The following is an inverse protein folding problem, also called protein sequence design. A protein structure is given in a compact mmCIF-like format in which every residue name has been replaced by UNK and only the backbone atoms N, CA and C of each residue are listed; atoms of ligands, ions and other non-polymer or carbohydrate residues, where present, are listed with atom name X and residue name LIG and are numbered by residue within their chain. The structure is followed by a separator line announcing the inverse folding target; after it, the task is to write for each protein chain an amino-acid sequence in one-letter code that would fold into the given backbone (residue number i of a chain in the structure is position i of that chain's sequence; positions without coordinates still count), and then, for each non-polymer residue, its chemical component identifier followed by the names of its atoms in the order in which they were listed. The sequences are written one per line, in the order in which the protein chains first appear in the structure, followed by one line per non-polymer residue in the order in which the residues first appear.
data_IF_495680806625
#
_entry.id   IF_495680806625
#
_cell.length_a   1.000
_cell.length_b   1.000
_cell.length_c   1.000
_cell.angle_alpha   90.00
_cell.angle_beta   90.00
_cell.angle_gamma   90.00
#
_symmetry.space_group_name_H-M   'P 1'
#
loop_
_entity.id
_entity.type
_entity.pdbx_description
1 polymer ?
#
# COMPACT_ATOMS: atom_id res chain seq x y z
N UNK A 1 -18.25 -23.03 27.68
CA UNK A 1 -17.43 -21.87 27.60
C UNK A 1 -16.56 -22.08 26.53
N UNK A 2 -16.67 -22.52 25.44
CA UNK A 2 -15.94 -22.85 24.57
C UNK A 2 -14.88 -21.70 23.75
N UNK A 3 -13.54 -21.75 24.11
CA UNK A 3 -12.40 -20.98 24.03
C UNK A 3 -12.59 -20.52 22.38
N UNK A 4 -12.42 -19.32 22.22
CA UNK A 4 -12.01 -18.28 21.17
C UNK A 4 -11.16 -19.05 20.28
N UNK A 5 -11.24 -19.83 19.57
CA UNK A 5 -10.23 -20.27 18.20
C UNK A 5 -9.22 -18.85 17.91
N UNK A 6 -8.16 -18.50 18.54
CA UNK A 6 -7.44 -18.04 17.80
C UNK A 6 -7.18 -18.34 16.56
N UNK A 7 -7.75 -17.34 15.53
CA UNK A 7 -6.57 -17.82 13.72
C UNK A 7 -5.47 -17.92 13.65
N UNK A 8 -4.94 -18.69 13.27
CA UNK A 8 -3.48 -19.13 12.98
C UNK A 8 -2.90 -17.61 12.62
N UNK A 9 -2.28 -17.22 13.83
CA UNK A 9 -1.44 -15.86 13.32
C UNK A 9 -0.54 -15.63 11.62
N UNK A 10 -1.04 -14.71 11.10
CA UNK A 10 -1.03 -14.52 9.61
C UNK A 10 0.25 -14.24 9.45
N UNK A 11 1.22 -14.95 8.76
CA UNK A 11 2.60 -14.83 8.59
C UNK A 11 3.07 -13.11 8.04
N UNK A 12 1.65 -12.44 7.51
CA UNK A 12 2.15 -11.48 6.54
C UNK A 12 1.80 -10.37 8.34
N UNK A 13 1.90 -10.75 9.28
CA UNK A 13 2.14 -9.97 10.51
C UNK A 13 3.42 -9.52 10.76
N UNK A 14 4.54 -10.58 10.53
CA UNK A 14 5.51 -10.50 10.79
C UNK A 14 6.87 -9.92 10.43
N UNK A 15 6.48 -9.16 9.36
CA UNK A 15 7.53 -8.91 8.65
C UNK A 15 8.98 -9.03 8.74
N UNK A 16 9.09 -10.34 8.16
CA UNK A 16 10.23 -10.92 8.97
C UNK A 16 11.47 -10.64 8.34
N UNK A 17 11.61 -9.33 7.32
CA UNK A 17 12.91 -9.10 6.51
C UNK A 17 13.60 -7.60 6.53
N UNK A 18 12.28 -7.09 7.38
CA UNK A 18 12.60 -5.16 7.74
C UNK A 18 12.78 -4.98 9.07
N UNK A 19 13.36 -4.02 9.38
CA UNK A 19 13.73 -3.36 10.49
C UNK A 19 12.86 -2.97 11.22
N UNK A 20 13.53 -2.84 12.57
CA UNK A 20 12.27 -3.47 13.69
C UNK A 20 11.05 -1.92 13.58
N UNK A 21 11.65 -0.74 13.44
CA UNK A 21 11.09 0.64 13.35
C UNK A 21 9.54 0.59 11.78
N UNK A 22 10.19 0.43 10.54
CA UNK A 22 9.15 -0.34 9.65
C UNK A 22 8.47 -1.30 10.05
N UNK A 23 8.76 -3.07 10.88
CA UNK A 23 7.83 -3.74 11.11
C UNK A 23 6.89 -3.20 12.16
N UNK A 24 7.40 -2.30 12.95
CA UNK A 24 6.21 -1.85 14.11
C UNK A 24 5.29 -0.83 13.16
N UNK A 25 5.56 0.11 12.67
CA UNK A 25 5.03 0.92 11.93
C UNK A 25 4.12 -0.02 11.23
N UNK A 26 3.96 -0.76 10.05
CA UNK A 26 3.25 -1.64 9.66
C UNK A 26 2.68 -2.24 10.18
N UNK A 27 2.55 -3.04 11.32
CA UNK A 27 2.07 -3.53 12.30
C UNK A 27 0.31 -2.73 13.21
N UNK A 28 1.33 -1.68 13.31
CA UNK A 28 0.35 -0.69 13.51
C UNK A 28 -0.58 -0.22 12.75
N UNK A 29 -0.33 0.40 11.07
CA UNK A 29 -1.23 0.75 10.30
C UNK A 29 -1.86 -0.30 10.26
N UNK A 30 -1.91 -1.80 10.24
CA UNK A 30 -3.02 -3.11 9.83
C UNK A 30 -3.47 -3.02 11.05
N UNK A 31 -3.05 -2.52 12.57
CA UNK A 31 -4.03 -2.87 13.73
C UNK A 31 -4.59 -1.99 13.71
N UNK A 32 -4.43 -0.72 13.19
CA UNK A 32 -5.28 0.40 13.13
C UNK A 32 -6.86 -0.29 12.10
N UNK A 33 -6.28 0.25 10.82
CA UNK A 33 -7.60 -0.33 10.18
C UNK A 33 -8.91 -1.57 10.59
N UNK A 34 -7.81 -3.06 11.02
CA UNK A 34 -8.56 -3.87 12.04
C UNK A 34 -9.22 -3.48 12.83
N UNK A 35 -8.66 -2.64 13.77
CA UNK A 35 -9.64 -1.68 15.18
C UNK A 35 -10.42 -0.80 14.87
N UNK A 36 -10.86 -0.11 13.21
CA UNK A 36 -11.01 0.97 13.12
C UNK A 36 -12.87 0.24 11.85
N UNK A 37 -12.22 -0.56 11.30
CA UNK A 37 -12.63 -0.98 9.82
C UNK A 37 -13.43 -2.51 9.95
N UNK A 38 -12.84 -3.59 11.22
CA UNK A 38 -13.13 -4.98 11.18
C UNK A 38 -14.03 -5.25 11.33
N UNK A 39 -15.66 -4.80 11.89
CA UNK A 39 -17.05 -5.21 11.50
C UNK A 39 -17.47 -4.72 10.03
N UNK A 40 -16.44 -4.36 9.46
CA UNK A 40 -16.83 -3.49 7.77
C UNK A 40 -16.14 -4.69 6.59
N UNK A 41 -15.48 -5.46 7.31
CA UNK A 41 -14.63 -6.44 6.37
C UNK A 41 -15.06 -7.76 6.67
N UNK A 42 -14.93 -8.58 5.57
CA UNK A 42 -14.71 -10.21 5.55
C UNK A 42 -13.60 -10.50 6.37
N UNK A 43 -13.34 -12.07 6.65
CA UNK A 43 -12.28 -12.72 7.07
C UNK A 43 -11.21 -12.86 5.79
N UNK A 44 -9.91 -13.02 5.88
CA UNK A 44 -9.02 -13.32 4.55
C UNK A 44 -9.64 -14.41 4.10
N UNK A 45 -10.09 -14.63 2.85
CA UNK A 45 -10.37 -16.04 2.30
C UNK A 45 -9.32 -16.32 0.99
N UNK A 46 -8.24 -15.74 1.23
CA UNK A 46 -7.33 -16.46 0.65
C UNK A 46 -6.36 -17.86 0.88
N UNK A 47 -6.20 -18.39 -0.27
CA UNK A 47 -5.88 -19.91 -0.26
C UNK A 47 -4.11 -19.51 0.37
N UNK A 48 -4.21 -20.86 1.45
CA UNK A 48 -2.72 -20.25 1.79
C UNK A 48 -1.32 -20.48 1.48
N UNK A 49 -1.54 -20.95 -0.10
CA UNK A 49 -0.88 -21.28 -0.97
C UNK A 49 -0.55 -20.02 -1.82
N UNK A 50 -1.10 -18.90 -1.36
CA UNK A 50 -1.18 -17.60 -1.72
C UNK A 50 -1.17 -16.30 -0.58
N UNK A 51 -1.47 -16.77 1.05
CA UNK A 51 -1.12 -15.90 2.01
C UNK A 51 0.46 -15.95 2.37
N UNK A 52 0.71 -17.40 1.89
CA UNK A 52 2.60 -17.46 1.97
C UNK A 52 2.94 -18.00 0.79
N UNK A 53 3.82 -17.71 0.01
CA UNK A 53 4.76 -18.07 -1.21
C UNK A 53 5.76 -18.11 -1.10
N UNK A 54 6.50 -18.73 -1.75
CA UNK A 54 8.22 -18.75 -1.40
C UNK A 54 8.39 -19.42 -3.05
N UNK A 55 9.81 -19.11 -3.55
CA UNK A 55 10.01 -19.61 -5.02
C UNK A 55 10.85 -21.09 -4.66
N UNK A 56 11.33 -22.07 -5.65
CA UNK A 56 11.54 -23.31 -5.48
C UNK A 56 12.88 -23.34 -4.68
N UNK A 57 13.92 -22.72 -4.90
CA UNK A 57 15.14 -22.46 -4.78
C UNK A 57 15.05 -21.48 -2.99
N UNK A 58 14.35 -21.37 -2.81
CA UNK A 58 13.83 -20.15 -1.30
C UNK A 58 14.51 -19.25 -1.60
N UNK A 59 15.20 -18.65 -2.36
CA UNK A 59 15.90 -17.12 -2.73
C UNK A 59 14.55 -15.95 -3.10
N UNK A 60 13.65 -16.41 -3.25
CA UNK A 60 12.69 -15.28 -2.68
C UNK A 60 11.04 -15.89 -2.18
N UNK A 61 10.36 -14.93 -1.26
CA UNK A 61 9.73 -15.16 -0.05
C UNK A 61 8.43 -14.26 -0.24
N UNK A 62 7.31 -14.19 0.09
CA UNK A 62 6.16 -13.25 0.07
C UNK A 62 5.12 -13.59 0.53
N UNK A 63 4.65 -12.65 1.44
CA UNK A 63 2.83 -13.02 1.58
C UNK A 63 2.22 -12.12 1.40
N UNK A 64 0.88 -12.57 1.34
CA UNK A 64 0.00 -11.94 0.83
C UNK A 64 -1.37 -11.60 2.29
N UNK A 65 -2.08 -10.54 1.94
CA UNK A 65 -2.82 -10.88 3.28
C UNK A 65 -4.36 -9.59 2.68
N UNK A 66 -5.74 -10.17 2.21
CA UNK A 66 -6.36 -9.61 2.28
C UNK A 66 -8.00 -9.47 2.56
N UNK A 67 -8.54 -8.63 2.87
CA UNK A 67 -9.60 -8.61 3.58
C UNK A 67 -10.75 -7.64 2.42
N UNK A 68 -11.96 -8.43 1.81
CA UNK A 68 -12.72 -7.26 1.26
C UNK A 68 -13.77 -7.13 2.38
N UNK A 69 -14.52 -6.06 1.61
CA UNK A 69 -15.58 -5.32 2.49
C UNK A 69 -17.09 -6.11 2.25
N UNK A 70 -17.52 -5.86 3.49
CA UNK A 70 -19.00 -6.15 3.18
C UNK A 70 -19.76 -5.68 2.43
N UNK A 71 -20.69 -6.07 1.62
CA UNK A 71 -21.70 -5.29 1.18
C UNK A 71 -22.20 -3.72 1.59
N UNK A 72 -22.14 -3.51 2.21
CA UNK A 72 -22.96 -2.17 2.78
C UNK A 72 -21.28 -1.21 3.07
N UNK A 73 -20.03 -1.65 3.13
CA UNK A 73 -19.03 -1.20 3.61
C UNK A 73 -19.32 0.17 2.28
N UNK A 74 -18.11 1.31 2.29
CA UNK A 74 -17.76 2.09 1.73
C UNK A 74 -15.76 1.39 1.01
N UNK A 75 -15.42 -0.07 2.07
CA UNK A 75 -14.51 -0.26 1.90
C UNK A 75 -15.09 -1.73 0.64
N UNK A 76 -13.68 -1.63 -0.47
CA UNK A 76 -13.95 -2.64 -1.17
C UNK A 76 -12.81 -3.54 -1.22
N UNK A 77 -11.79 -3.52 -0.51
CA UNK A 77 -10.41 -3.96 -0.30
C UNK A 77 -9.70 -3.58 0.80
N UNK A 78 -8.97 -4.38 1.47
CA UNK A 78 -7.57 -4.14 2.39
C UNK A 78 -7.35 -4.98 1.97
N UNK A 79 -5.33 -4.22 1.36
CA UNK A 79 -4.42 -5.78 1.05
C UNK A 79 -3.30 -5.05 1.54
N UNK A 80 -2.65 -5.94 2.09
CA UNK A 80 -1.68 -5.93 2.52
C UNK A 80 -0.32 -6.86 1.79
N UNK A 81 0.86 -6.71 1.79
CA UNK A 81 1.77 -7.62 1.27
C UNK A 81 3.26 -7.20 2.11
N UNK A 82 4.12 -8.48 2.05
CA UNK A 82 5.39 -8.28 1.97
C UNK A 82 6.05 -8.86 1.15
N UNK A 83 7.14 -8.76 0.22
CA UNK A 83 8.22 -9.70 -0.81
C UNK A 83 9.61 -9.44 -0.11
N UNK A 84 10.45 -10.96 -0.22
CA UNK A 84 11.64 -10.62 0.28
C UNK A 84 12.34 -11.31 -1.23
N UNK A 85 13.26 -11.07 -1.85
CA UNK A 85 14.18 -11.72 -2.81
C UNK A 85 15.34 -11.50 -2.59
N UNK A 86 16.44 -11.83 -2.63
CA UNK A 86 17.77 -12.28 -2.67
C UNK A 86 18.66 -12.55 -3.68
N UNK A 87 19.34 -11.09 -3.84
CA UNK A 87 19.39 -10.30 -5.71
C UNK A 87 21.27 -11.24 -5.59
N UNK A 88 21.59 -11.61 -6.98
CA UNK A 88 22.77 -12.05 -7.25
C UNK A 88 23.99 -11.86 -6.89
N UNK A 89 23.66 -10.39 -6.62
CA UNK A 89 24.99 -9.44 -5.81
C UNK A 89 25.06 -9.82 -4.32
N UNK A 90 24.16 -10.59 -3.95
CA UNK A 90 24.42 -10.77 -2.62
C UNK A 90 23.77 -9.72 -1.82
N UNK A 91 22.90 -9.03 -2.16
CA UNK A 91 22.27 -7.87 -1.49
C UNK A 91 20.36 -8.46 -1.56
N UNK A 92 19.49 -8.11 -1.37
CA UNK A 92 17.75 -8.41 -0.97
C UNK A 92 17.28 -7.20 -0.81
N UNK A 93 16.03 -7.08 -1.80
CA UNK A 93 14.85 -6.62 -2.09
C UNK A 93 14.07 -6.81 -1.40
N UNK A 94 13.45 -6.24 -0.26
CA UNK A 94 12.28 -5.79 0.73
C UNK A 94 11.44 -4.96 0.49
N UNK A 95 9.73 -5.38 0.13
CA UNK A 95 8.64 -4.30 -0.32
C UNK A 95 8.00 -5.20 0.73
N UNK A 96 7.60 -3.83 1.39
CA UNK A 96 6.20 -4.02 2.24
C UNK A 96 5.03 -2.60 1.44
N UNK A 97 3.84 -3.57 2.02
CA UNK A 97 2.85 -2.39 0.86
C UNK A 97 1.42 -2.90 2.10
N UNK A 98 0.49 -1.56 1.82
CA UNK A 98 -0.97 -1.58 2.29
C UNK A 98 -1.23 -0.76 1.49
N UNK A 99 -2.48 -1.67 1.07
CA UNK A 99 -3.69 -0.46 0.32
C UNK A 99 -5.00 -0.98 0.89
N UNK A 100 -5.76 0.47 0.84
CA UNK A 100 -6.95 0.47 1.25
C UNK A 100 -7.68 0.84 -0.13
N UNK A 101 -8.63 0.32 -0.78
CA UNK A 101 -9.17 0.47 -2.10
C UNK A 101 -10.77 0.71 -1.31
N UNK A 102 -11.80 1.63 -2.19
CA UNK A 102 -12.90 2.04 -1.49
C UNK A 102 -13.56 1.39 -2.93
N UNK A 103 -15.21 1.41 -2.40
CA UNK A 103 -16.01 1.49 -3.97
C UNK A 103 -16.46 2.22 -4.70
N UNK A 104 -17.40 2.22 -5.46
CA UNK A 104 -17.24 3.20 -6.47
C UNK A 104 -18.78 3.71 -5.67
N UNK A 105 -19.19 3.54 -4.91
CA UNK A 105 -20.76 3.98 -4.28
C UNK A 105 -20.15 5.29 -3.27
N UNK A 106 -18.89 5.56 -3.23
CA UNK A 106 -18.08 6.95 -2.63
C UNK A 106 -17.26 7.11 -3.68
N UNK A 107 -16.58 8.16 -3.85
CA UNK A 107 -15.73 9.01 -5.19
C UNK A 107 -14.54 9.24 -3.79
N UNK A 108 -14.40 9.18 -2.53
CA UNK A 108 -12.71 9.80 -2.18
C UNK A 108 -12.10 8.81 -2.34
N UNK A 109 -10.80 9.74 -2.19
CA UNK A 109 -9.71 8.66 -2.50
C UNK A 109 -9.10 7.13 -1.46
N UNK A 110 -8.35 6.43 -2.54
CA UNK A 110 -7.69 5.39 -1.90
C UNK A 110 -6.63 5.38 -0.86
N UNK A 111 -6.45 4.78 0.10
CA UNK A 111 -4.94 4.92 0.58
C UNK A 111 -4.14 4.39 0.29
N UNK A 112 -2.38 4.22 0.41
CA UNK A 112 -1.01 3.64 0.26
C UNK A 112 -0.20 3.98 1.09
N UNK A 113 0.57 3.08 1.42
CA UNK A 113 1.75 2.71 1.78
C UNK A 113 2.92 1.81 1.34
N UNK A 114 3.93 2.37 0.72
CA UNK A 114 4.83 1.01 0.23
C UNK A 114 5.71 1.48 0.33
N UNK A 115 6.85 0.83 1.24
CA UNK A 115 8.61 0.82 1.10
C UNK A 115 9.01 -0.15 0.53
N UNK A 116 9.87 -0.08 -0.29
CA UNK A 116 10.95 -0.63 -1.35
C UNK A 116 12.03 -0.26 -1.05
N UNK A 117 13.22 -1.29 -0.10
CA UNK A 117 14.13 -1.34 0.31
C UNK A 117 15.24 -1.99 -0.29
N UNK A 118 16.31 -1.33 -1.34
CA UNK A 118 17.02 -2.52 -1.76
C UNK A 118 18.84 -2.83 -1.17
N UNK A 119 18.82 -2.16 0.50
CA UNK A 119 19.70 -2.27 1.12
C UNK A 119 19.99 -1.42 2.29
N UNK A 120 20.52 -1.77 2.99
CA UNK A 120 20.36 -0.98 4.26
C UNK A 120 20.12 0.28 4.49
N UNK A 121 21.20 0.61 3.24
CA UNK A 121 21.18 2.58 2.89
C UNK A 121 20.48 3.31 2.24
N UNK A 122 19.45 2.31 1.08
CA UNK A 122 18.69 3.15 0.37
C UNK A 122 17.53 2.34 0.93
N UNK A 123 16.29 3.16 0.82
CA UNK A 123 15.18 2.97 1.27
C UNK A 123 14.15 3.76 -0.08
N UNK A 124 13.30 3.30 -0.76
CA UNK A 124 12.20 4.26 -1.54
C UNK A 124 10.86 4.21 -0.41
N UNK A 125 10.02 5.11 -0.05
CA UNK A 125 8.45 5.18 0.45
C UNK A 125 8.16 5.77 -0.83
N UNK A 126 6.80 5.31 -1.09
CA UNK A 126 5.70 5.83 -1.52
C UNK A 126 4.45 5.88 -0.59
N UNK A 127 3.81 6.85 -0.49
CA UNK A 127 2.77 6.98 0.84
C UNK A 127 1.67 8.22 0.09
N UNK A 128 0.72 7.73 -0.16
CA UNK A 128 -0.36 8.60 -0.54
C UNK A 128 -2.05 8.24 -0.32
N UNK A 129 -2.48 9.33 -0.80
CA UNK A 129 -4.17 8.84 -0.74
C UNK A 129 -4.51 9.19 -2.73
N UNK A 130 -4.60 8.46 -3.74
CA UNK A 130 -4.93 7.87 -4.55
C UNK A 130 -5.73 8.60 -4.99
N UNK A 131 -5.83 9.62 -5.74
CA UNK A 131 -7.24 10.36 -6.64
C UNK A 131 -7.59 9.41 -7.50
N UNK A 132 -9.39 9.04 -6.95
CA UNK A 132 -10.23 8.49 -8.06
C UNK A 132 -10.74 9.10 -9.19
N UNK A 133 -11.01 10.44 -9.34
CA UNK A 133 -11.11 11.28 -10.25
C UNK A 133 -10.32 12.03 -10.91
N UNK A 134 -10.62 12.56 -12.25
CA UNK A 134 -9.78 13.51 -12.87
C UNK A 134 -9.37 15.06 -12.33
N UNK A 135 -8.07 15.52 -11.39
CA UNK A 135 -8.12 16.42 -10.57
C UNK A 135 -8.03 17.87 -11.53
N UNK A 136 -7.77 17.86 -12.82
CA UNK A 136 -8.13 18.90 -13.80
C UNK A 136 -9.53 19.32 -14.10
N UNK A 137 -10.70 18.10 -14.49
CA UNK A 137 -11.88 18.06 -14.59
C UNK A 137 -12.69 18.58 -13.42
N UNK A 138 -11.91 18.21 -12.03
CA UNK A 138 -12.66 18.66 -10.80
C UNK A 138 -11.93 19.07 -9.63
N UNK A 139 -11.95 20.59 -10.44
CA UNK A 139 -11.22 21.12 -8.86
C UNK A 139 -11.68 20.89 -7.87
N UNK A 140 -12.82 21.18 -7.15
CA UNK A 140 -13.75 20.88 -6.52
C UNK A 140 -13.43 19.30 -5.36
N UNK A 141 -12.78 18.90 -6.19
CA UNK A 141 -12.36 17.30 -5.84
C UNK A 141 -10.73 17.55 -5.11
N UNK A 142 -9.75 17.75 -6.23
CA UNK A 142 -8.53 18.55 -5.89
C UNK A 142 -8.98 19.24 -3.71
N UNK A 143 -9.69 20.20 -3.81
CA UNK A 143 -9.75 21.04 -2.82
C UNK A 143 -9.98 20.25 -1.82
N UNK A 144 -11.25 20.00 -1.74
CA UNK A 144 -11.33 18.58 -0.70
C UNK A 144 -10.37 18.19 0.03
N UNK A 145 -10.11 16.88 -0.78
CA UNK A 145 -9.01 16.11 -0.57
C UNK A 145 -7.69 16.31 -0.52
N UNK A 146 -6.91 17.11 -1.07
CA UNK A 146 -5.42 17.82 -0.79
C UNK A 146 -5.27 18.72 -0.13
N UNK A 147 -5.74 19.90 -0.77
CA UNK A 147 -5.79 21.39 -0.30
C UNK A 147 -6.44 22.06 0.99
N UNK A 148 -7.61 21.01 1.39
CA UNK A 148 -8.64 21.58 2.91
C UNK A 148 -7.49 20.87 3.94
N UNK A 149 -7.12 19.62 3.43
CA UNK A 149 -6.55 19.02 4.01
C UNK A 149 -5.49 18.77 4.80
N UNK A 150 -4.41 19.71 3.53
CA UNK A 150 -3.11 20.22 4.09
C UNK A 150 -1.88 19.03 4.24
N UNK A 151 -2.16 17.91 3.45
CA UNK A 151 -1.43 16.66 3.61
C UNK A 151 0.02 16.91 2.72
N UNK A 152 -0.04 17.88 1.97
CA UNK A 152 1.38 18.19 1.34
C UNK A 152 2.18 18.94 2.32
N UNK A 153 2.08 19.00 3.42
CA UNK A 153 3.10 19.56 4.55
C UNK A 153 3.99 18.00 4.99
N UNK A 154 3.09 17.34 4.90
CA UNK A 154 4.04 16.11 4.99
C UNK A 154 4.97 15.88 4.46
N UNK A 155 4.62 16.17 2.80
CA UNK A 155 5.94 15.64 2.12
C UNK A 155 6.87 16.78 1.55
N UNK A 156 6.14 18.10 1.73
CA UNK A 156 7.28 19.09 2.18
C UNK A 156 8.53 19.24 3.85
N UNK A 157 7.91 18.58 4.46
CA UNK A 157 8.41 18.35 5.74
C UNK A 157 9.35 17.36 5.79
N UNK A 158 9.16 15.92 5.17
CA UNK A 158 10.38 15.04 4.49
C UNK A 158 11.44 15.82 3.53
N UNK A 159 11.44 16.73 2.67
CA UNK A 159 12.04 16.88 1.83
C UNK A 159 12.86 17.95 2.50
N UNK A 160 12.96 18.61 3.80
CA UNK A 160 14.04 19.37 4.47
C UNK A 160 14.58 18.43 5.00
N UNK A 161 14.79 17.42 4.93
CA UNK A 161 15.80 16.36 5.57
C UNK A 161 16.97 15.95 4.63
N UNK A 162 18.73 16.43 5.21
CA UNK A 162 19.15 16.02 4.13
C UNK A 162 19.47 14.85 3.05
N UNK A 163 19.15 13.63 3.77
CA UNK A 163 19.23 12.63 3.19
C UNK A 163 18.09 12.18 2.00
N UNK A 164 16.77 12.66 2.18
CA UNK A 164 15.89 12.54 1.24
C UNK A 164 15.46 13.41 0.01
N UNK A 165 15.56 13.04 -0.75
CA UNK A 165 15.37 13.12 -2.14
C UNK A 165 14.08 12.70 -3.01
N UNK A 166 13.82 13.37 -3.98
CA UNK A 166 12.12 12.87 -4.57
C UNK A 166 12.62 11.79 -5.19
N UNK A 167 11.61 10.92 -5.52
CA UNK A 167 11.69 9.59 -6.52
C UNK A 167 11.03 9.49 -7.43
N UNK A 168 11.35 9.45 -8.46
CA UNK A 168 10.87 9.45 -9.90
C UNK A 168 10.25 7.89 -10.21
N UNK A 169 9.42 7.70 -10.52
CA UNK A 169 9.14 6.06 -10.65
C UNK A 169 9.57 5.94 -11.94
N UNK A 170 10.38 4.73 -12.78
CA UNK A 170 10.34 4.62 -13.98
C UNK A 170 9.17 4.90 -14.84
N UNK A 171 7.98 4.11 -14.11
CA UNK A 171 6.61 4.21 -14.70
C UNK A 171 6.13 5.25 -14.85
N UNK A 172 5.88 6.07 -15.85
CA UNK A 172 4.97 7.52 -16.42
C UNK A 172 3.48 7.22 -16.12
N UNK A 173 3.12 5.53 -16.01
CA UNK A 173 1.82 5.40 -15.45
C UNK A 173 1.47 5.83 -14.00
N UNK A 174 2.58 5.08 -13.09
CA UNK A 174 2.98 5.26 -11.65
C UNK A 174 2.67 6.84 -11.60
N UNK A 175 3.24 7.53 -12.27
CA UNK A 175 3.61 8.97 -11.92
C UNK A 175 2.09 9.89 -12.11
N UNK A 176 1.49 9.29 -13.37
CA UNK A 176 0.09 9.96 -13.12
C UNK A 176 -1.15 9.57 -12.24
N UNK A 177 -0.88 8.67 -11.53
CA UNK A 177 -2.06 8.00 -10.80
C UNK A 177 -1.78 8.12 -9.44
N UNK A 178 -0.62 8.94 -8.85
CA UNK A 178 -0.20 9.23 -7.48
C UNK A 178 -0.91 10.66 -7.94
N UNK A 179 -1.31 11.49 -6.21
CA UNK A 179 -2.06 12.72 -6.45
C UNK A 179 -0.70 13.04 -6.45
N UNK A 180 -1.19 14.94 -6.51
CA UNK A 180 -0.08 15.55 -6.32
C UNK A 180 0.73 16.03 -5.18
N UNK A 181 0.18 15.66 -3.38
CA UNK A 181 0.41 15.60 -2.66
C UNK A 181 1.32 13.99 -2.09
N UNK A 182 1.55 13.46 -3.32
CA UNK A 182 1.95 12.25 -3.13
C UNK A 182 3.45 12.27 -1.99
N UNK A 183 3.33 11.04 -1.39
CA UNK A 183 4.99 11.55 -0.86
C UNK A 183 6.00 10.38 -1.70
N UNK A 184 6.30 10.53 -2.36
CA UNK A 184 7.54 9.67 -3.48
C UNK A 184 9.00 9.89 -3.59
N UNK A 185 9.28 9.66 -2.09
CA UNK A 185 11.02 10.17 -1.65
C UNK A 185 11.93 8.89 -1.94
N UNK A 186 12.97 9.10 -2.58
CA UNK A 186 14.08 8.13 -1.70
C UNK A 186 15.14 8.79 -0.50
N UNK A 187 15.61 8.16 0.00
CA UNK A 187 16.34 8.08 0.98
C UNK A 187 17.73 7.35 1.28
N UNK A 188 19.33 7.80 0.68
CA UNK A 188 20.14 7.12 0.49
C UNK A 188 20.38 7.67 1.96
N UNK A 189 21.12 6.88 3.04
CA UNK A 189 21.94 7.20 4.12
C UNK A 189 23.34 6.90 4.04
N UNK A 190 24.27 7.33 4.13
CA UNK A 190 25.78 6.63 4.53
C UNK A 190 25.92 6.12 6.09
N UNK A 191 27.13 4.91 6.23
CA UNK A 191 27.19 4.37 7.50
C UNK A 191 27.57 5.43 8.43
N UNK A 192 28.47 6.64 8.01
CA UNK A 192 28.52 7.95 8.32
C UNK A 192 27.85 8.80 9.24
N UNK A 193 26.40 8.72 8.51
CA UNK A 193 25.61 9.86 9.26
C UNK A 193 25.06 9.93 9.85
N UNK A 194 24.50 11.25 11.34
CA UNK A 194 23.96 11.23 12.28
C UNK A 194 22.58 10.64 12.57
N UNK A 195 21.82 10.43 11.12
CA UNK A 195 20.45 9.69 11.54
C UNK A 195 20.55 8.41 10.44
N UNK A 196 20.18 7.69 10.82
CA UNK A 196 20.41 6.22 9.82
C UNK A 196 18.70 6.15 9.40
N UNK A 197 18.41 5.73 8.22
CA UNK A 197 17.18 5.64 7.60
C UNK A 197 16.41 4.55 8.97
N UNK A 198 16.62 3.57 9.83
CA UNK A 198 15.70 3.33 10.61
C UNK A 198 15.21 4.24 11.63
N UNK A 199 16.10 5.82 12.03
CA UNK A 199 15.21 6.79 12.94
C UNK A 199 14.55 7.57 12.05
N UNK A 200 15.10 7.84 10.95
CA UNK A 200 13.66 8.23 9.81
C UNK A 200 12.70 7.82 9.80
N UNK A 201 12.09 6.15 9.52
CA UNK A 201 11.61 5.80 9.82
C UNK A 201 10.20 5.68 11.36
N UNK A 202 11.52 6.02 12.74
CA UNK A 202 10.80 5.89 13.60
C UNK A 202 9.88 7.31 13.51
N UNK A 203 10.91 8.75 13.67
CA UNK A 203 10.62 9.69 14.00
C UNK A 203 9.96 10.70 12.94
N UNK A 204 9.99 10.17 11.49
CA UNK A 204 9.35 11.24 10.69
C UNK A 204 8.19 10.39 9.97
N UNK A 205 8.58 9.49 9.39
CA UNK A 205 7.53 8.78 8.78
C UNK A 205 6.73 7.86 9.48
N UNK A 206 6.59 7.64 10.48
CA UNK A 206 5.96 6.56 11.44
C UNK A 206 4.97 7.66 11.44
N UNK A 207 4.71 8.48 12.18
CA UNK A 207 3.97 9.78 12.64
C UNK A 207 3.44 10.57 11.26
N UNK A 208 3.98 10.62 10.46
CA UNK A 208 3.04 10.85 9.25
C UNK A 208 2.37 10.06 8.16
N UNK A 209 2.88 8.65 8.02
CA UNK A 209 1.75 7.90 8.20
C UNK A 209 0.68 7.35 8.72
N UNK A 210 0.88 7.49 10.18
CA UNK A 210 -0.31 6.86 11.13
C UNK A 210 -1.49 8.44 10.87
N UNK A 211 -1.07 9.71 10.52
CA UNK A 211 -1.27 11.20 10.53
C UNK A 211 -2.63 10.92 9.31
N UNK A 212 -1.90 10.24 8.23
CA UNK A 212 -2.28 10.12 6.46
C UNK A 212 -3.52 8.45 6.50
N UNK A 213 -2.92 7.96 7.18
CA UNK A 213 -4.21 6.74 7.64
C UNK A 213 -5.34 7.38 8.51
N UNK A 214 -5.04 8.04 9.78
CA UNK A 214 -6.26 8.85 10.45
C UNK A 214 -6.93 9.58 9.49
N UNK A 215 -6.22 10.73 9.05
CA UNK A 215 -6.86 11.64 7.57
C UNK A 215 -8.09 10.53 6.82
N UNK A 216 -7.22 9.49 5.97
CA UNK A 216 -8.22 8.75 5.25
C UNK A 216 -9.12 8.39 6.02
N UNK A 217 -9.28 7.74 7.32
CA UNK A 217 -10.55 7.69 7.71
C UNK A 217 -11.45 8.10 8.65
N UNK A 218 -10.70 9.39 8.24
CA UNK A 218 -11.62 10.19 8.91
C UNK A 218 -12.56 11.35 7.58
N UNK A 219 -11.99 11.57 6.56
CA UNK A 219 -12.31 12.46 5.33
C UNK A 219 -13.11 11.60 3.86
N UNK A 220 -12.16 10.12 4.12
CA UNK A 220 -12.64 9.25 2.85
C UNK A 220 -13.75 8.17 3.17
N UNK A 221 -13.01 7.08 4.62
CA UNK A 221 -13.36 5.73 4.70
C UNK A 221 -14.70 5.45 5.66
N UNK A 222 -14.84 6.76 6.44
CA UNK A 222 -16.31 6.44 7.17
C UNK A 222 -17.25 7.86 6.99
N UNK A 223 -17.00 8.48 5.50
CA UNK A 223 -17.53 9.49 4.97
C UNK A 223 -18.73 9.17 3.74
N UNK A 224 -20.05 8.94 4.17
CA UNK A 224 -21.01 8.69 3.21
C UNK A 224 -21.06 9.90 2.59
N UNK A 225 -21.03 9.40 1.16
CA UNK A 225 -21.55 10.55 0.07
C UNK A 225 -21.87 10.20 -1.08
N UNK A 226 -22.99 11.06 -1.58
CA UNK A 226 -24.04 10.63 -2.39
C UNK A 226 -23.37 10.74 -4.19
N UNK A 227 -23.18 9.17 -4.60
CA UNK A 227 -22.02 9.21 -5.96
C UNK A 227 -23.31 8.99 -6.79
N UNK A 228 -23.88 9.78 -8.05
CA UNK A 228 -24.71 9.49 -8.87
C UNK A 228 -24.49 8.46 -9.54
N UNK A 229 -25.43 7.81 -10.53
CA UNK A 229 -24.73 6.74 -11.04
C UNK A 229 -23.82 6.77 -11.94
N UNK A 230 -23.96 7.50 -12.80
CA UNK A 230 -23.17 8.08 -13.98
C UNK A 230 -20.99 8.45 -13.55
N UNK A 231 -21.66 8.71 -12.03
CA UNK A 231 -20.40 9.08 -11.89
C UNK A 231 -19.43 8.12 -11.00
N UNK A 232 -20.33 7.02 -9.94
CA UNK A 232 -20.22 5.83 -10.32
C UNK A 232 -19.59 4.76 -11.26
N UNK A 233 -20.21 4.77 -12.40
CA UNK A 233 -19.83 3.82 -13.27
C UNK A 233 -18.07 4.12 -13.95
N UNK A 234 -17.67 5.45 -14.00
CA UNK A 234 -16.96 6.04 -14.48
C UNK A 234 -15.72 5.62 -12.91
N UNK A 235 -16.17 5.86 -11.82
CA UNK A 235 -14.75 5.48 -10.76
C UNK A 235 -14.79 3.81 -10.91
N UNK A 236 -15.61 3.21 -10.86
CA UNK A 236 -15.36 1.39 -11.54
C UNK A 236 -14.35 1.45 -12.58
N UNK A 237 -14.53 2.17 -13.51
CA UNK A 237 -13.90 2.23 -14.68
C UNK A 237 -12.53 2.75 -14.92
N UNK A 238 -12.37 3.60 -13.76
CA UNK A 238 -11.18 4.40 -13.99
C UNK A 238 -10.27 3.24 -12.61
N UNK A 239 -11.23 3.40 -11.84
CA UNK A 239 -10.16 2.25 -10.61
C UNK A 239 -10.08 1.22 -11.09
N UNK A 240 -10.87 -0.01 -12.29
CA UNK A 240 -10.28 -1.37 -12.93
C UNK A 240 -8.81 -0.86 -14.19
N UNK A 241 -8.90 0.05 -14.79
CA UNK A 241 -7.52 0.48 -15.16
C UNK A 241 -6.75 0.50 -14.77
N UNK A 242 -6.56 1.33 -13.49
CA UNK A 242 -5.80 1.72 -12.51
C UNK A 242 -5.38 0.01 -11.84
N UNK A 243 -6.31 -0.50 -11.46
CA UNK A 243 -5.71 -1.97 -10.58
C UNK A 243 -5.32 -3.29 -11.84
N UNK A 244 -5.69 -3.56 -12.74
CA UNK A 244 -5.60 -4.06 -14.11
C UNK A 244 -3.81 -3.15 -14.19
N UNK A 245 -3.43 -2.13 -14.27
CA UNK A 245 -2.06 -2.05 -15.03
C UNK A 245 -0.80 -1.62 -13.71
N UNK A 246 -1.31 -1.66 -12.61
CA UNK A 246 -0.73 -1.87 -11.88
C UNK A 246 -0.01 -3.23 -11.42
N UNK A 247 -1.19 -4.47 -11.72
CA UNK A 247 -0.95 -5.40 -11.66
C UNK A 247 0.06 -6.10 -13.41
N UNK A 248 -0.23 -5.49 -14.21
CA UNK A 248 0.97 -5.55 -15.38
C UNK A 248 2.01 -5.21 -15.27
N UNK A 249 1.98 -4.26 -14.58
CA UNK A 249 3.50 -3.08 -14.48
C UNK A 249 4.38 -3.73 -13.38
N UNK A 250 3.91 -3.70 -12.36
CA UNK A 250 4.06 -3.72 -10.94
C UNK A 250 4.51 -5.44 -10.83
N UNK A 251 3.32 -5.59 -11.06
CA UNK A 251 3.88 -7.27 -10.60
C UNK A 251 3.92 -8.17 -11.97
N UNK A 252 3.41 -7.88 -13.18
CA UNK A 252 3.43 -9.06 -14.06
C UNK A 252 4.69 -9.25 -14.60
N UNK A 253 5.74 -8.20 -14.65
CA UNK A 253 6.93 -8.57 -15.03
C UNK A 253 7.99 -9.00 -14.73
N UNK A 254 8.07 -8.40 -12.81
CA UNK A 254 8.32 -9.47 -11.70
C UNK A 254 8.76 -10.25 -11.13
N UNK A 255 7.16 -10.63 -10.87
CA UNK A 255 6.93 -12.11 -10.22
C UNK A 255 7.29 -13.18 -11.13
N UNK A 256 7.11 -13.22 -12.67
CA UNK A 256 7.92 -14.53 -13.05
C UNK A 256 8.84 -14.83 -12.96
N UNK A 257 10.03 -13.45 -12.90
CA UNK A 257 11.79 -13.48 -12.50
C UNK A 257 12.07 -13.62 -11.07
N UNK A 258 11.02 -13.39 -10.22
CA UNK A 258 11.37 -13.43 -8.66
C UNK A 258 10.86 -14.98 -8.37
N UNK A 259 9.74 -15.30 -8.85
CA UNK A 259 9.00 -16.48 -8.16
C UNK A 259 8.82 -17.33 -8.99
N UNK A 260 9.16 -17.57 -9.81
CA UNK A 260 9.25 -18.36 -11.07
C UNK A 260 7.58 -18.70 -11.65
N UNK A 261 7.37 -19.08 -13.08
CA UNK A 261 5.78 -19.06 -13.90
C UNK A 261 4.73 -19.22 -12.92
N UNK A 262 4.94 -20.78 -12.35
CA UNK A 262 4.02 -21.61 -11.35
C UNK A 262 3.59 -20.64 -10.11
N UNK A 263 4.25 -19.88 -9.50
CA UNK A 263 3.65 -19.62 -8.44
C UNK A 263 3.43 -18.07 -8.66
N UNK A 264 3.68 -17.42 -9.66
CA UNK A 264 3.31 -16.44 -10.13
C UNK A 264 1.69 -15.97 -10.64
N UNK A 265 2.52 -17.16 -11.46
CA UNK A 265 0.56 -17.44 -12.36
C UNK A 265 -0.77 -17.35 -11.37
N UNK A 266 -0.12 -18.65 -10.28
CA UNK A 266 -1.32 -19.03 -9.54
C UNK A 266 -1.45 -17.43 -8.39
N UNK A 267 -0.63 -16.73 -7.78
CA UNK A 267 -0.68 -15.44 -7.52
C UNK A 267 -1.24 -14.65 -7.44
N UNK A 268 -0.68 -14.34 -8.98
CA UNK A 268 -1.31 -12.98 -9.82
C UNK A 268 -2.94 -13.59 -10.28
N UNK A 269 -3.60 -15.09 -10.52
CA UNK A 269 -4.30 -15.00 -11.04
C UNK A 269 -5.48 -15.23 -9.99
N UNK A 270 -4.92 -15.10 -8.53
CA UNK A 270 -5.97 -14.40 -7.36
C UNK A 270 -5.74 -12.87 -7.06
N UNK A 271 -5.00 -12.38 -7.49
CA UNK A 271 -4.50 -10.95 -7.02
C UNK A 271 -5.75 -10.56 -8.64
N UNK A 272 -5.85 -10.92 -9.55
CA UNK A 272 -6.95 -10.73 -10.22
C UNK A 272 -8.42 -10.52 -10.44
N UNK A 273 -8.40 -11.75 -9.74
CA UNK A 273 -10.07 -12.26 -9.64
C UNK A 273 -10.55 -11.32 -8.05
N UNK A 274 -9.58 -10.76 -7.01
CA UNK A 274 -9.87 -10.08 -6.23
C UNK A 274 -10.16 -8.54 -6.65
N UNK A 275 -9.35 -8.54 -7.41
CA UNK A 275 -9.25 -6.33 -7.39
C UNK A 275 -10.41 -6.06 -8.76
N UNK A 276 -10.64 -7.29 -8.97
CA UNK A 276 -11.61 -6.72 -10.60
C UNK A 276 -12.82 -7.87 -10.25
N UNK A 277 -13.03 -8.58 -8.98
CA UNK A 277 -14.72 -8.30 -7.89
C UNK A 277 -14.95 -6.84 -7.68
#
# INVERSE_FOLDING_TARGET
MEPLHAEPQSKFIEFPYVCAPQRELMVELMSSIETRLGSDLHPCTLPPDVQYYENPNGSAHGSLHVRSGIPSSLINLILGSWIHCKLPSGGAVNITTLSAYLRSSTNAPNFVIEFIRTSPVSLVLILDLPPRKDLVLHPEYLKVFYEDTQLDRHRKHLQELPVVRPYFSSSLFVRAVFSPSSIMVSIEANDDEEERIDDIIRDHISPIAKEMLGTWFDVCASVEREVGGDESAELERRDRIIKNKTIEIDLGLSYPRLFGQEVADRVLGVLRDILNA
#
